data_IF_288268933625
#
_entry.id   IF_288268933625
#
_cell.length_a   1.000
_cell.length_b   1.000
_cell.length_c   1.000
_cell.angle_alpha   90.00
_cell.angle_beta   90.00
_cell.angle_gamma   90.00
#
_symmetry.space_group_name_H-M   'P 1'
#
loop_
_entity.id
_entity.type
_entity.pdbx_description
1 polymer ?
#
# COMPACT_ATOMS: atom_id res chain seq x y z
N UNK A 1 34.68 61.38 -29.51
CA UNK A 1 33.91 60.46 -28.94
C UNK A 1 34.32 59.27 -29.72
N UNK A 2 34.99 58.11 -28.99
CA UNK A 2 35.24 57.06 -29.55
C UNK A 2 34.21 56.13 -29.01
N UNK A 3 32.92 55.45 -29.85
CA UNK A 3 32.26 54.60 -29.52
C UNK A 3 32.93 52.91 -29.41
N UNK A 4 33.75 52.63 -28.14
CA UNK A 4 34.09 51.33 -28.67
C UNK A 4 32.61 50.34 -28.79
N UNK A 5 32.57 49.61 -29.55
CA UNK A 5 32.20 48.37 -29.87
C UNK A 5 32.62 46.81 -29.02
N UNK A 6 31.54 47.34 -27.58
CA UNK A 6 31.63 45.75 -27.25
C UNK A 6 31.46 44.28 -27.81
N UNK A 7 32.59 43.75 -28.67
CA UNK A 7 31.93 42.63 -29.08
C UNK A 7 32.37 41.58 -27.78
N UNK A 8 30.75 41.08 -28.06
CA UNK A 8 30.67 40.11 -27.57
C UNK A 8 31.01 38.93 -28.24
N UNK A 9 31.95 38.14 -28.18
CA UNK A 9 32.25 36.85 -28.83
C UNK A 9 31.53 35.79 -28.34
N UNK A 10 30.52 35.79 -29.24
CA UNK A 10 29.29 34.91 -28.90
C UNK A 10 29.78 33.99 -29.34
N UNK A 11 30.28 32.88 -28.11
CA UNK A 11 31.25 31.54 -28.11
C UNK A 11 29.82 30.15 -28.91
N UNK A 12 30.11 30.32 -29.96
CA UNK A 12 29.57 29.47 -31.00
C UNK A 12 30.01 27.94 -30.86
N UNK A 13 29.56 27.32 -30.34
CA UNK A 13 30.38 25.78 -29.75
C UNK A 13 30.36 25.68 -31.30
N UNK A 14 30.97 24.47 -31.51
CA UNK A 14 31.17 23.53 -32.66
C UNK A 14 30.39 22.52 -33.32
N UNK A 15 29.77 22.03 -34.17
CA UNK A 15 28.96 20.83 -34.00
C UNK A 15 29.39 19.92 -33.52
N UNK A 16 30.47 19.35 -32.95
CA UNK A 16 31.32 18.65 -32.29
C UNK A 16 31.20 18.26 -31.10
N UNK A 17 31.28 19.81 -30.59
CA UNK A 17 30.81 20.07 -28.92
C UNK A 17 29.62 20.16 -28.39
N UNK A 18 28.41 20.27 -29.99
CA UNK A 18 26.89 20.15 -29.55
C UNK A 18 26.87 18.90 -29.40
N UNK A 19 27.34 18.04 -29.91
CA UNK A 19 27.11 16.94 -30.55
C UNK A 19 27.78 16.06 -28.70
N UNK A 20 28.49 16.58 -28.28
CA UNK A 20 29.39 16.05 -26.93
C UNK A 20 28.27 16.35 -25.89
N UNK A 21 28.32 17.38 -25.84
CA UNK A 21 26.96 17.96 -25.09
C UNK A 21 25.35 17.06 -24.91
N UNK A 22 25.12 17.40 -26.56
CA UNK A 22 24.16 16.79 -26.34
C UNK A 22 23.93 14.62 -25.93
N UNK A 23 25.40 13.74 -26.12
CA UNK A 23 25.54 12.84 -25.63
C UNK A 23 25.60 12.85 -24.28
N UNK A 24 26.32 13.82 -23.37
CA UNK A 24 26.53 14.46 -21.69
C UNK A 24 24.79 14.28 -21.06
N UNK A 25 23.88 15.22 -22.04
CA UNK A 25 22.80 15.80 -21.78
C UNK A 25 21.58 14.53 -22.06
N UNK A 26 22.21 13.02 -22.60
CA UNK A 26 20.50 12.01 -22.92
C UNK A 26 21.05 11.06 -22.15
N UNK A 27 20.02 11.40 -21.58
CA UNK A 27 20.03 9.58 -20.57
C UNK A 27 19.70 8.14 -21.62
N UNK A 28 20.86 7.59 -21.09
CA UNK A 28 20.66 6.05 -21.62
C UNK A 28 19.65 5.76 -21.85
N UNK A 29 19.06 5.34 -23.19
CA UNK A 29 17.90 4.35 -23.23
C UNK A 29 17.42 3.64 -22.15
N UNK A 30 18.12 2.96 -21.54
CA UNK A 30 18.00 2.23 -20.54
C UNK A 30 17.28 2.97 -18.71
N UNK A 31 18.02 3.75 -18.78
CA UNK A 31 17.49 4.64 -17.76
C UNK A 31 16.27 5.64 -17.96
N UNK A 32 15.71 6.15 -19.86
CA UNK A 32 14.94 6.23 -19.94
C UNK A 32 13.09 5.47 -19.91
N UNK A 33 13.78 4.32 -19.77
CA UNK A 33 13.05 3.12 -20.08
C UNK A 33 12.40 2.38 -18.84
N UNK A 34 13.21 3.17 -17.55
CA UNK A 34 13.75 2.48 -15.94
C UNK A 34 12.03 3.80 -15.69
N UNK A 35 12.42 4.96 -16.15
CA UNK A 35 11.92 6.25 -15.77
C UNK A 35 10.60 6.53 -16.29
N UNK A 36 10.50 5.94 -17.03
CA UNK A 36 8.97 5.82 -18.25
C UNK A 36 8.22 4.37 -17.26
N UNK A 37 8.67 3.62 -16.49
CA UNK A 37 7.75 2.33 -16.21
C UNK A 37 7.71 3.15 -14.82
N UNK A 38 8.28 3.58 -13.80
CA UNK A 38 8.00 4.04 -13.04
C UNK A 38 6.98 5.31 -12.82
N UNK A 39 7.08 6.19 -13.95
CA UNK A 39 6.69 7.00 -14.24
C UNK A 39 4.74 6.58 -14.48
N UNK A 40 4.73 5.43 -15.14
CA UNK A 40 3.63 4.58 -15.60
C UNK A 40 2.92 4.03 -14.48
N UNK A 41 3.59 3.24 -13.77
CA UNK A 41 3.14 2.72 -12.63
C UNK A 41 2.72 3.38 -11.29
N UNK A 42 3.16 5.30 -10.79
CA UNK A 42 3.21 6.24 -10.66
C UNK A 42 1.70 6.74 -11.03
N UNK A 43 1.36 7.03 -11.91
CA UNK A 43 0.53 7.32 -12.86
C UNK A 43 -1.05 6.25 -12.96
N UNK A 44 -0.60 5.13 -12.65
CA UNK A 44 -1.60 4.27 -12.50
C UNK A 44 -2.34 3.95 -11.03
N UNK A 45 -1.73 4.32 -10.21
CA UNK A 45 -1.05 4.05 -8.59
C UNK A 45 -2.16 5.55 -8.44
N UNK A 46 -1.96 6.85 -9.09
CA UNK A 46 -3.03 8.20 -8.59
C UNK A 46 -3.98 7.84 -9.15
N UNK A 47 -4.37 6.73 -10.29
CA UNK A 47 -5.61 7.09 -11.31
C UNK A 47 -6.70 5.86 -10.44
N UNK A 48 -5.82 5.20 -9.39
CA UNK A 48 -6.31 4.02 -8.80
C UNK A 48 -6.93 4.62 -7.23
N UNK A 49 -6.21 6.01 -7.26
CA UNK A 49 -7.07 6.85 -5.93
C UNK A 49 -5.46 6.32 -4.62
N UNK A 50 -4.12 6.34 -5.00
CA UNK A 50 -3.63 6.78 -4.52
C UNK A 50 -2.98 8.11 -4.42
N UNK A 51 -1.91 8.32 -3.36
CA UNK A 51 -1.94 9.83 -2.91
C UNK A 51 -0.26 10.16 -3.77
N UNK A 52 -0.05 10.66 -4.83
CA UNK A 52 1.61 11.27 -4.97
C UNK A 52 2.68 11.23 -3.67
N UNK A 53 3.08 10.20 -3.58
CA UNK A 53 4.42 10.25 -2.37
C UNK A 53 4.56 9.16 -1.54
N UNK A 54 3.02 7.86 -1.56
CA UNK A 54 3.53 6.95 -1.28
C UNK A 54 3.93 5.90 -2.55
N UNK A 55 5.72 5.20 -2.43
CA UNK A 55 5.86 4.32 -2.83
C UNK A 55 5.43 3.35 -2.18
N UNK A 56 3.76 2.40 -2.51
CA UNK A 56 3.58 1.04 -1.98
C UNK A 56 4.73 0.45 -2.26
N UNK A 57 5.34 0.53 -1.27
CA UNK A 57 6.72 -0.72 -1.06
C UNK A 57 5.89 -2.21 -1.49
N UNK A 58 6.38 -2.50 -2.47
CA UNK A 58 5.51 -3.97 -3.05
C UNK A 58 6.05 -4.79 -1.56
N UNK A 59 4.86 -5.19 -0.85
CA UNK A 59 5.06 -6.11 -0.06
C UNK A 59 5.54 -7.44 0.09
N UNK A 60 6.66 -7.81 0.46
CA UNK A 60 7.59 -9.37 0.11
C UNK A 60 6.40 -9.88 0.53
N UNK A 61 6.51 -11.64 0.31
CA UNK A 61 5.91 -12.25 0.92
C UNK A 61 6.78 -12.80 2.65
N UNK A 62 7.71 -12.44 2.88
CA UNK A 62 8.41 -12.22 4.18
C UNK A 62 7.80 -11.01 4.92
N UNK A 63 7.40 -10.28 4.26
CA UNK A 63 7.21 -9.10 4.82
C UNK A 63 5.38 -9.17 5.86
N UNK A 64 4.80 -9.76 4.99
CA UNK A 64 3.70 -10.08 4.88
C UNK A 64 3.70 -11.63 6.29
N UNK A 65 4.30 -12.56 6.03
CA UNK A 65 4.73 -13.53 7.25
C UNK A 65 4.88 -12.38 8.14
N UNK A 66 5.96 -12.12 8.17
CA UNK A 66 6.12 -11.03 9.80
C UNK A 66 5.11 -10.43 10.58
N UNK A 67 4.44 -9.85 9.22
CA UNK A 67 3.14 -8.97 10.12
C UNK A 67 2.58 -10.23 10.69
N UNK A 68 2.03 -11.13 9.86
CA UNK A 68 1.00 -12.41 10.82
C UNK A 68 1.75 -13.23 11.99
N UNK A 69 3.07 -13.20 11.97
CA UNK A 69 3.38 -13.65 13.03
C UNK A 69 3.46 -12.93 14.48
N UNK A 70 3.74 -11.28 14.18
CA UNK A 70 3.51 -10.35 15.15
C UNK A 70 1.82 -10.61 15.34
N UNK A 71 0.84 -10.50 14.56
CA UNK A 71 -0.46 -10.41 15.07
C UNK A 71 -0.70 -11.59 16.09
N UNK A 72 -0.04 -12.66 15.55
CA UNK A 72 -0.08 -14.11 16.51
C UNK A 72 -0.03 -13.94 17.82
N UNK A 73 1.85 -13.08 17.63
CA UNK A 73 2.04 -12.81 19.29
C UNK A 73 1.18 -11.27 20.25
N UNK A 74 0.33 -10.46 19.45
CA UNK A 74 -0.26 -9.80 19.91
C UNK A 74 -1.47 -10.49 20.37
N UNK A 75 -2.16 -11.06 19.67
CA UNK A 75 -3.14 -11.74 20.64
C UNK A 75 -2.90 -12.87 21.48
N UNK A 76 -1.79 -13.56 21.37
CA UNK A 76 -1.66 -14.57 22.31
C UNK A 76 -1.41 -14.06 23.36
N UNK A 77 -0.77 -13.02 23.77
CA UNK A 77 0.12 -11.81 24.91
C UNK A 77 -1.37 -11.72 25.41
N UNK A 78 -1.19 -11.83 26.74
CA UNK A 78 -2.69 -11.16 27.56
C UNK A 78 -2.69 -9.71 27.56
N UNK A 79 -1.91 -9.06 26.70
CA UNK A 79 -1.82 -7.47 26.79
C UNK A 79 -3.47 -7.04 26.58
N UNK A 80 -3.95 -6.28 27.32
CA UNK A 80 -5.14 -5.79 26.81
C UNK A 80 -4.67 -4.55 25.88
N UNK A 81 -5.18 -5.11 24.74
CA UNK A 81 -5.24 -4.02 23.03
C UNK A 81 -6.65 -3.44 23.20
N UNK A 82 -6.40 -2.72 22.73
CA UNK A 82 -8.12 -1.86 22.29
C UNK A 82 -8.89 -2.95 21.02
N UNK A 83 -10.28 -2.09 20.81
CA UNK A 83 -10.80 -2.64 19.80
C UNK A 83 -10.22 -2.63 18.47
N UNK A 84 -9.82 -1.75 18.08
CA UNK A 84 -8.88 -1.26 16.96
C UNK A 84 -7.55 -1.94 16.87
N UNK A 85 -7.03 -2.47 17.28
CA UNK A 85 -5.59 -3.03 17.97
C UNK A 85 -5.92 -4.88 17.62
N UNK A 86 -7.27 -5.44 18.06
CA UNK A 86 -7.43 -6.35 17.83
C UNK A 86 -7.88 -6.52 16.06
N UNK A 87 -8.93 -5.91 15.92
CA UNK A 87 -9.74 -5.99 14.36
C UNK A 87 -8.36 -5.98 13.33
N UNK A 88 -7.54 -4.71 13.42
CA UNK A 88 -6.50 -5.04 12.90
C UNK A 88 -5.52 -6.59 12.64
N UNK A 89 -5.61 -6.95 13.80
CA UNK A 89 -4.63 -8.08 14.08
C UNK A 89 -5.20 -9.85 13.57
N UNK A 90 -6.61 -9.33 13.32
CA UNK A 90 -7.71 -10.41 13.05
C UNK A 90 -7.79 -10.54 11.30
N UNK A 91 -8.01 -9.11 10.95
CA UNK A 91 -7.83 -8.77 9.54
C UNK A 91 -6.78 -9.39 8.59
N UNK A 92 -4.96 -8.77 9.45
CA UNK A 92 -4.03 -9.39 9.18
C UNK A 92 -3.94 -11.03 8.89
N UNK A 93 -4.52 -11.38 10.23
CA UNK A 93 -4.40 -13.13 10.22
C UNK A 93 -5.11 -13.76 8.86
N UNK A 94 -6.20 -13.29 9.05
CA UNK A 94 -7.19 -13.98 8.06
C UNK A 94 -7.10 -13.59 6.68
N UNK A 95 -5.95 -12.46 6.25
CA UNK A 95 -5.97 -12.23 4.72
C UNK A 95 -4.92 -12.81 4.47
N UNK A 96 -3.82 -13.31 5.55
CA UNK A 96 -2.24 -13.91 5.60
C UNK A 96 -2.90 -15.51 5.00
N UNK A 97 -3.81 -16.33 5.81
CA UNK A 97 -4.48 -17.31 6.02
C UNK A 97 -4.98 -17.73 4.85
N UNK A 98 -5.99 -17.17 4.63
CA UNK A 98 -6.58 -17.01 3.00
C UNK A 98 -6.32 -16.78 2.07
N UNK A 99 -4.50 -16.38 1.55
CA UNK A 99 -4.34 -15.94 0.68
C UNK A 99 -3.32 -17.02 0.43
N UNK A 100 -2.52 -17.86 1.51
CA UNK A 100 -2.30 -19.42 1.54
C UNK A 100 -2.94 -20.44 1.06
N UNK A 101 -4.27 -20.32 0.89
CA UNK A 101 -5.27 -21.64 0.81
C UNK A 101 -5.36 -22.16 2.24
N UNK A 102 -5.36 -21.56 2.75
CA UNK A 102 -5.15 -22.08 4.70
C UNK A 102 -6.90 -21.63 5.36
N UNK A 103 -7.46 -22.07 6.32
CA UNK A 103 -8.68 -21.82 6.77
C UNK A 103 -8.62 -20.60 7.55
N UNK A 104 -9.79 -19.55 7.17
CA UNK A 104 -9.56 -18.23 7.98
C UNK A 104 -9.75 -18.60 9.44
N UNK A 105 -8.96 -17.21 10.13
CA UNK A 105 -8.77 -17.69 11.85
C UNK A 105 -10.55 -17.28 12.63
N UNK A 106 -11.53 -16.63 11.57
CA UNK A 106 -12.41 -16.90 11.97
C UNK A 106 -13.45 -18.35 11.92
N UNK A 107 -12.83 -19.06 11.60
CA UNK A 107 -13.30 -20.81 11.11
C UNK A 107 -13.22 -21.35 12.40
N UNK A 108 -14.58 -22.39 12.86
CA UNK A 108 -13.82 -23.38 13.58
C UNK A 108 -13.10 -23.91 13.46
N UNK A 109 -12.36 -24.58 14.44
CA UNK A 109 -11.32 -25.05 14.62
C UNK A 109 -11.67 -26.96 14.10
N UNK A 110 -12.58 -27.51 14.18
CA UNK A 110 -12.93 -28.22 13.25
C UNK A 110 -14.45 -27.97 12.48
N UNK A 111 -14.42 -29.25 11.24
CA UNK A 111 -15.88 -29.15 11.15
C UNK A 111 -15.67 -28.90 9.20
N UNK A 112 -16.23 -29.42 8.65
CA UNK A 112 -16.34 -28.96 6.65
C UNK A 112 -16.39 -27.02 7.23
N UNK A 113 -15.73 -26.71 5.78
CA UNK A 113 -16.12 -25.35 5.65
C UNK A 113 -16.87 -25.25 4.14
N UNK A 114 -18.02 -24.15 4.09
CA UNK A 114 -18.86 -24.51 2.38
C UNK A 114 -18.00 -22.88 2.05
N UNK A 115 -18.53 -22.88 0.99
CA UNK A 115 -18.45 -21.56 0.16
C UNK A 115 -19.51 -20.65 0.86
N UNK A 116 -20.40 -20.88 1.34
CA UNK A 116 -21.41 -19.74 2.04
C UNK A 116 -20.78 -19.35 3.50
N UNK A 117 -19.89 -19.94 4.31
CA UNK A 117 -19.38 -20.01 5.13
C UNK A 117 -17.55 -19.10 4.84
N UNK A 118 -17.38 -19.16 3.76
CA UNK A 118 -15.79 -18.00 3.80
C UNK A 118 -16.71 -16.97 2.96
N UNK A 119 -17.71 -16.58 2.65
CA UNK A 119 -18.51 -15.59 2.26
C UNK A 119 -18.37 -14.64 3.64
N UNK A 120 -19.11 -15.40 4.65
CA UNK A 120 -19.42 -15.09 6.00
C UNK A 120 -18.05 -14.53 6.67
N UNK A 121 -17.28 -15.24 6.42
CA UNK A 121 -15.96 -15.08 6.75
C UNK A 121 -15.18 -13.52 6.33
N UNK A 122 -15.32 -13.63 4.96
CA UNK A 122 -14.79 -12.18 4.44
C UNK A 122 -15.68 -10.70 4.58
N UNK A 123 -17.00 -11.51 5.23
CA UNK A 123 -18.44 -10.38 5.62
C UNK A 123 -17.54 -9.98 6.54
N UNK A 124 -17.43 -10.49 7.61
CA UNK A 124 -16.73 -9.86 9.07
C UNK A 124 -15.40 -9.81 8.86
N UNK A 125 -14.53 -10.23 8.27
CA UNK A 125 -13.39 -9.04 7.65
C UNK A 125 -13.41 -7.54 7.31
N UNK A 126 -14.58 -7.73 6.54
CA UNK A 126 -14.88 -6.37 5.48
C UNK A 126 -15.80 -5.70 6.70
N UNK A 127 -16.45 -5.75 7.34
CA UNK A 127 -17.32 -5.34 8.37
C UNK A 127 -16.29 -4.71 9.64
N UNK A 128 -15.38 -5.86 10.00
CA UNK A 128 -14.08 -5.30 11.04
C UNK A 128 -12.96 -3.85 10.35
N UNK A 129 -12.81 -4.16 9.63
CA UNK A 129 -11.75 -3.00 8.61
C UNK A 129 -13.07 -1.80 8.32
N UNK A 130 -13.80 -1.99 7.87
CA UNK A 130 -15.53 -0.55 7.77
C UNK A 130 -15.17 -0.08 9.62
N UNK A 131 -15.65 -1.01 10.21
CA UNK A 131 -15.29 -0.48 11.61
C UNK A 131 -14.20 0.51 12.12
N UNK A 132 -12.96 -0.34 11.94
CA UNK A 132 -11.51 0.41 11.70
C UNK A 132 -11.29 2.00 11.32
N UNK A 133 -11.49 1.62 10.12
CA UNK A 133 -11.63 3.25 8.89
C UNK A 133 -12.68 4.35 9.71
N UNK A 134 -14.06 3.68 9.96
CA UNK A 134 -15.12 4.90 10.60
C UNK A 134 -14.19 5.18 12.23
N UNK A 135 -13.54 4.67 12.72
CA UNK A 135 -13.53 5.04 14.11
C UNK A 135 -12.19 6.03 14.70
N UNK A 136 -11.38 6.41 13.16
CA UNK A 136 -10.53 6.92 13.04
C UNK A 136 -9.14 6.89 14.30
N UNK A 137 -9.38 5.56 14.80
CA UNK A 137 -8.44 5.25 15.93
C UNK A 137 -9.20 5.29 17.58
N UNK A 138 -10.04 5.40 17.60
CA UNK A 138 -11.29 5.08 18.72
C UNK A 138 -11.97 4.22 18.71
N UNK A 139 -11.39 3.10 19.77
CA UNK A 139 -11.69 1.95 20.49
C UNK A 139 -13.22 1.76 20.86
N UNK A 140 -13.76 2.88 21.39
CA UNK A 140 -15.25 3.26 21.53
C UNK A 140 -16.15 3.06 20.29
N UNK A 141 -15.36 3.83 19.56
CA UNK A 141 -16.04 4.49 18.42
C UNK A 141 -16.47 2.93 16.97
N UNK A 142 -15.06 2.20 17.19
CA UNK A 142 -14.73 1.06 16.61
C UNK A 142 -16.07 0.29 16.97
N UNK A 143 -16.07 -0.08 17.99
CA UNK A 143 -16.79 -1.35 18.70
C UNK A 143 -18.40 -1.10 18.52
N UNK A 144 -18.72 0.30 18.83
CA UNK A 144 -20.22 0.44 18.66
C UNK A 144 -20.56 0.46 17.21
N UNK A 145 -19.67 1.12 16.09
CA UNK A 145 -19.84 0.86 15.00
C UNK A 145 -20.28 -0.72 14.63
N UNK A 146 -19.35 -1.59 14.80
CA UNK A 146 -19.25 -3.04 14.61
C UNK A 146 -20.62 -3.37 15.24
N UNK A 147 -20.67 -3.32 16.30
CA UNK A 147 -21.95 -3.71 17.04
C UNK A 147 -23.31 -3.20 16.31
N UNK A 148 -23.43 -2.03 16.23
CA UNK A 148 -24.64 -1.39 15.26
C UNK A 148 -24.66 -2.29 13.95
N UNK A 149 -23.93 -2.62 13.41
CA UNK A 149 -23.81 -3.82 12.01
C UNK A 149 -24.13 -4.41 12.42
N UNK A 150 -23.80 -5.54 12.79
CA UNK A 150 -23.79 -6.71 13.48
C UNK A 150 -25.69 -6.94 13.92
N UNK A 151 -25.97 -6.09 14.72
CA UNK A 151 -27.46 -5.97 15.64
C UNK A 151 -28.82 -5.55 13.71
N UNK A 152 -28.11 -5.17 12.90
CA UNK A 152 -29.06 -4.96 11.65
C UNK A 152 -29.15 -6.01 10.98
N UNK A 153 -28.30 -6.54 11.01
CA UNK A 153 -28.82 -8.23 10.24
C UNK A 153 -29.48 -8.80 10.59
N UNK A 154 -30.55 -9.10 11.30
CA UNK A 154 -31.20 -9.93 11.39
C UNK A 154 -32.47 -9.69 11.24
#
# INVERSE_FOLDING_TARGET
MSEEINNQEENVMTPEEVLVEMQKNTVPKSEYEEMRDKYYKLFQSVANGGTLGEEKKVETEEDKAKRFNESVKSIATKEKHGTVAQFNNLIEMHDYLTSHGKRSCFAPSKGEINDADEDQFQALRDLMEESVNASNGDDTACSTYFASRISYGR
#
